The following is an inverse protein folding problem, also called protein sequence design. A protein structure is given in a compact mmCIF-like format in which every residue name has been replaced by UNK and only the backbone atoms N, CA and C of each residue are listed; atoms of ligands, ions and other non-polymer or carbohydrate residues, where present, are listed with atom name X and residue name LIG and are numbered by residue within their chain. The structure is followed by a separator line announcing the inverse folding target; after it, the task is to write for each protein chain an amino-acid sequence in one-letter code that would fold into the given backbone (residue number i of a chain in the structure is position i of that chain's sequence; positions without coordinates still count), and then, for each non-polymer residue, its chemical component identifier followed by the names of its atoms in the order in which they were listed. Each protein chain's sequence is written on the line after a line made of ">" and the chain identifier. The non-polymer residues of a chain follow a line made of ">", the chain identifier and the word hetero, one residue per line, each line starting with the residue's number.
data_IF_367595871991
#
_entry.id   IF_367595871991
#
_cell.length_a   1.000
_cell.length_b   1.000
_cell.length_c   1.000
_cell.angle_alpha   90.00
_cell.angle_beta   90.00
_cell.angle_gamma   90.00
#
_symmetry.space_group_name_H-M   'P 1'
#
loop_
_entity.id
_entity.type
_entity.pdbx_description
1 polymer ?
#
# COMPACT_ATOMS: atom_id res chain seq x y z
N UNK A 1 5.76 -15.80 15.45
CA UNK A 1 6.64 -16.02 14.33
C UNK A 1 6.02 -15.16 13.72
N UNK A 2 6.37 -14.46 13.34
CA UNK A 2 5.84 -13.29 12.43
C UNK A 2 6.94 -12.54 11.28
N UNK A 3 7.66 -13.68 10.76
CA UNK A 3 8.34 -13.52 9.36
C UNK A 3 7.86 -12.90 8.54
N UNK A 4 6.85 -12.49 8.35
CA UNK A 4 5.94 -12.06 6.97
C UNK A 4 6.62 -11.00 6.28
N UNK A 5 7.15 -9.81 7.19
CA UNK A 5 8.11 -8.79 6.63
C UNK A 5 7.44 -7.51 7.29
N UNK A 6 7.64 -6.38 7.40
CA UNK A 6 7.76 -5.15 7.79
C UNK A 6 6.74 -4.31 6.93
N UNK A 7 6.57 -4.50 5.34
CA UNK A 7 5.87 -3.96 4.89
C UNK A 7 4.48 -4.85 4.21
N UNK A 8 3.91 -4.18 4.64
CA UNK A 8 2.26 -5.01 4.56
C UNK A 8 1.91 -4.17 2.99
N UNK A 9 1.32 -4.95 1.77
CA UNK A 9 0.53 -4.89 0.62
C UNK A 9 -0.47 -5.39 0.68
N UNK A 10 -1.52 -4.38 0.86
CA UNK A 10 -2.90 -4.90 0.64
C UNK A 10 -3.36 -4.54 -0.50
N UNK A 11 -3.93 -4.92 -1.57
CA UNK A 11 -5.03 -4.44 -2.39
C UNK A 11 -6.69 -4.92 -2.42
N UNK A 12 -7.52 -4.33 -2.39
CA UNK A 12 -8.81 -4.55 -2.62
C UNK A 12 -9.72 -4.31 -3.92
N UNK A 13 -10.68 -4.70 -4.04
CA UNK A 13 -11.48 -4.48 -5.42
C UNK A 13 -12.53 -4.70 -4.82
N UNK A 14 -14.05 -3.78 -4.95
CA UNK A 14 -14.77 -3.76 -4.31
C UNK A 14 -15.36 -4.67 -3.08
N UNK A 15 -14.10 -4.15 -2.47
CA UNK A 15 -14.16 -4.05 -0.73
C UNK A 15 -13.70 -5.60 -0.74
N UNK A 16 -13.35 -6.04 -1.50
CA UNK A 16 -12.44 -7.89 -1.26
C UNK A 16 -11.40 -7.63 -1.56
N UNK A 17 -10.37 -8.51 -0.70
CA UNK A 17 -8.85 -8.38 -0.94
C UNK A 17 -8.81 -9.23 -1.79
N UNK A 18 -8.28 -9.27 -2.76
CA UNK A 18 -7.50 -9.75 -4.06
C UNK A 18 -6.00 -9.80 -4.31
N UNK A 19 -5.38 -9.52 -3.65
CA UNK A 19 -3.76 -9.78 -3.34
C UNK A 19 -3.42 -9.18 -1.82
N UNK A 20 -2.69 -9.68 -1.01
CA UNK A 20 -1.50 -9.60 0.01
C UNK A 20 -0.13 -9.86 -0.49
N UNK A 21 0.89 -8.87 0.03
CA UNK A 21 2.01 -9.35 0.27
C UNK A 21 2.76 -8.74 1.53
N UNK A 22 3.90 -9.35 1.73
CA UNK A 22 4.61 -8.72 2.95
C UNK A 22 6.50 -8.89 2.36
N UNK A 23 6.66 -7.99 2.65
CA UNK A 23 8.10 -7.61 2.62
C UNK A 23 9.43 -6.91 3.83
N UNK A 24 10.08 -7.49 3.82
CA UNK A 24 11.43 -6.97 4.60
C UNK A 24 11.90 -5.38 4.09
N UNK A 25 11.84 -5.22 2.87
CA UNK A 25 12.54 -4.49 1.82
C UNK A 25 11.40 -3.30 1.81
N UNK A 26 11.27 -2.17 2.01
CA UNK A 26 10.71 -0.95 1.60
C UNK A 26 10.49 -0.75 -0.06
N UNK A 27 12.10 -0.99 -0.48
CA UNK A 27 12.14 -0.90 -1.93
C UNK A 27 11.36 -1.71 -2.60
N UNK A 28 11.46 -2.85 -1.99
CA UNK A 28 10.85 -4.24 -2.79
C UNK A 28 9.09 -3.86 -2.75
N UNK A 29 8.90 -3.68 -1.60
CA UNK A 29 7.57 -3.27 -1.40
C UNK A 29 7.02 -2.32 -1.86
N UNK A 30 7.27 -1.38 -2.02
CA UNK A 30 7.19 -0.02 -3.52
C UNK A 30 6.77 -0.25 -4.95
N UNK A 31 8.10 -1.40 -5.07
CA UNK A 31 7.95 -1.94 -6.81
C UNK A 31 6.73 -2.48 -6.42
N UNK A 32 6.51 -3.27 -6.03
CA UNK A 32 5.10 -3.92 -6.04
C UNK A 32 4.00 -3.19 -5.80
N UNK A 33 3.84 -2.27 -5.02
CA UNK A 33 2.58 -1.69 -5.06
C UNK A 33 2.62 -0.70 -6.76
N UNK A 34 4.05 -0.16 -7.00
CA UNK A 34 3.81 0.08 -8.55
C UNK A 34 3.39 -0.46 -9.58
N UNK A 35 3.50 -2.18 -9.52
CA UNK A 35 3.02 -2.43 -9.94
C UNK A 35 1.77 -3.35 -10.10
N UNK A 36 0.74 -2.92 -8.67
CA UNK A 36 -0.49 -3.33 -9.14
C UNK A 36 -0.86 -2.51 -9.20
N UNK A 37 -0.60 -1.06 -8.81
CA UNK A 37 -0.72 0.24 -9.66
C UNK A 37 -1.28 0.16 -11.01
N UNK A 38 -0.32 -0.50 -11.56
CA UNK A 38 -0.19 -0.35 -13.12
C UNK A 38 -1.44 -1.59 -13.70
N UNK A 39 -1.48 -2.69 -12.82
CA UNK A 39 -2.03 -3.92 -13.24
C UNK A 39 -3.72 -3.44 -12.61
N UNK A 40 -3.90 -2.80 -11.38
CA UNK A 40 -5.68 -2.88 -11.36
C UNK A 40 -5.97 -1.45 -11.15
N UNK A 41 -5.24 -0.19 -11.12
CA UNK A 41 -5.54 0.90 -10.54
C UNK A 41 -6.33 1.80 -11.54
N UNK A 42 -6.31 1.29 -12.87
CA UNK A 42 -7.47 1.38 -13.88
C UNK A 42 -9.24 1.39 -13.10
N UNK A 43 -9.02 0.62 -11.86
CA UNK A 43 -10.12 0.17 -11.55
C UNK A 43 -10.97 1.14 -10.48
N UNK A 44 -12.07 1.40 -11.02
CA UNK A 44 -12.51 2.64 -9.83
C UNK A 44 -12.77 2.40 -8.34
N UNK A 45 -12.76 0.76 -8.09
CA UNK A 45 -13.10 0.12 -6.82
C UNK A 45 -11.39 -0.29 -6.02
N UNK A 46 -10.99 -0.26 -7.30
CA UNK A 46 -9.32 -0.78 -6.93
C UNK A 46 -8.93 0.01 -5.38
N UNK A 47 -8.39 -0.66 -4.49
CA UNK A 47 -7.74 0.41 -2.92
C UNK A 47 -6.35 -0.78 -2.78
N UNK A 48 -5.30 0.39 -3.14
CA UNK A 48 -4.17 -0.47 -2.88
C UNK A 48 -3.39 0.43 -1.96
N UNK A 49 -3.14 -0.39 -0.37
CA UNK A 49 -2.20 0.31 0.72
C UNK A 49 -1.22 -0.42 0.88
N UNK A 50 -0.18 0.70 0.67
CA UNK A 50 1.18 -0.14 1.48
C UNK A 50 1.43 0.93 3.19
N UNK A 51 1.53 -0.38 4.11
CA UNK A 51 1.75 0.06 5.33
C UNK A 51 2.90 -0.36 5.84
N UNK A 52 3.68 0.12 6.66
CA UNK A 52 4.77 0.11 7.89
C UNK A 52 3.98 -0.95 9.10
N UNK A 53 3.80 -1.96 9.34
CA UNK A 53 3.52 -2.29 10.31
C UNK A 53 4.26 -2.53 11.33
N UNK A 54 5.51 -2.48 11.98
CA UNK A 54 6.14 -2.07 12.79
C UNK A 54 5.94 -0.29 13.43
N UNK A 55 5.57 0.73 12.52
CA UNK A 55 5.04 2.01 12.95
C UNK A 55 3.41 1.99 12.67
N UNK A 56 2.68 1.44 12.29
CA UNK A 56 1.55 1.17 12.16
C UNK A 56 1.20 2.60 10.83
N UNK A 57 2.11 2.87 10.17
CA UNK A 57 1.99 4.10 9.12
C UNK A 57 1.28 3.53 8.04
N UNK A 58 0.70 4.34 7.16
CA UNK A 58 -0.06 4.07 5.64
C UNK A 58 1.54 4.69 4.93
N UNK A 59 2.03 4.26 4.12
CA UNK A 59 3.42 4.87 3.46
C UNK A 59 2.53 4.88 2.35
N UNK A 60 1.67 4.43 1.40
CA UNK A 60 1.55 4.55 0.32
C UNK A 60 -0.22 4.30 0.25
N UNK A 61 -0.77 4.87 -0.89
CA UNK A 61 -1.88 4.50 -0.74
C UNK A 61 -2.63 4.60 -2.55
N UNK A 62 -3.69 3.98 -3.01
CA UNK A 62 -3.84 4.17 -4.28
C UNK A 62 -5.75 4.16 -4.52
N UNK A 63 -6.71 4.60 -4.40
CA UNK A 63 -6.24 6.36 -5.01
C UNK A 63 -5.10 6.97 -4.23
N UNK A 64 -4.25 7.75 -4.53
CA UNK A 64 -3.47 8.70 -3.53
C UNK A 64 -4.36 9.22 -2.43
N UNK A 65 -4.44 9.24 -1.00
CA UNK A 65 -4.81 9.83 0.01
C UNK A 65 -4.51 10.92 -0.23
N UNK A 66 -5.19 12.49 -0.28
CA UNK A 66 -4.50 13.67 -0.59
C UNK A 66 -4.81 14.75 0.80
N UNK A 67 -4.56 13.29 1.97
CA UNK A 67 -4.54 13.86 3.10
C UNK A 67 -2.82 14.21 4.05
N UNK A 68 -1.77 13.37 2.63
CA UNK A 68 -0.45 13.41 2.72
C UNK A 68 0.34 14.87 2.58
N UNK A 69 -0.70 15.90 2.08
CA UNK A 69 0.08 17.23 1.80
C UNK A 69 0.02 18.46 2.39
N UNK A 70 -0.97 18.22 3.71
CA UNK A 70 -1.55 19.05 4.85
C UNK A 70 -1.06 18.99 5.99
N UNK A 71 0.26 18.52 6.46
CA UNK A 71 1.68 19.04 7.43
C UNK A 71 2.99 19.04 7.25
N UNK A 72 3.04 20.05 6.58
CA UNK A 72 4.29 20.39 6.47
C UNK A 72 4.62 22.28 5.82
N UNK A 73 3.74 22.92 6.44
CA UNK A 73 4.69 24.35 6.25
C UNK A 73 4.04 25.27 7.58
N UNK A 74 5.53 25.13 8.15
CA UNK A 74 5.76 26.04 8.96
C UNK A 74 6.89 26.99 8.55
#
# INVERSE_FOLDING_TARGET
>A
MDSAGRYRLTLTIDGRAVAHGWWHSLATAERKFASEVGEYGHRATARITLVDTETGEVLKSWPADQAASASGAG
#
